data_IF_874665500574
#
_entry.id   IF_874665500574
#
_cell.length_a   1.000
_cell.length_b   1.000
_cell.length_c   1.000
_cell.angle_alpha   90.00
_cell.angle_beta   90.00
_cell.angle_gamma   90.00
#
_symmetry.space_group_name_H-M   'P 1'
#
loop_
_entity.id
_entity.type
_entity.pdbx_description
1 polymer ?
#
# COMPACT_ATOMS: atom_id res chain seq x y z
N UNK A 1 7.20 9.31 -24.96
CA UNK A 1 6.98 10.45 -23.82
C UNK A 1 6.49 9.24 -22.57
N UNK A 2 7.50 9.42 -21.92
CA UNK A 2 7.49 8.83 -20.32
C UNK A 2 6.75 9.60 -19.48
N UNK A 3 5.59 9.55 -18.74
CA UNK A 3 5.21 10.42 -18.10
C UNK A 3 6.25 10.09 -16.54
N UNK A 4 6.89 10.88 -16.58
CA UNK A 4 7.66 11.24 -15.60
C UNK A 4 6.54 11.97 -13.83
N UNK A 5 5.65 11.31 -13.41
CA UNK A 5 5.23 11.11 -12.26
C UNK A 5 5.48 10.02 -11.34
N UNK A 6 6.85 9.83 -11.31
CA UNK A 6 7.11 8.75 -10.43
C UNK A 6 6.62 8.50 -8.75
N UNK A 7 5.45 8.29 -8.87
CA UNK A 7 4.61 7.73 -7.62
C UNK A 7 5.23 6.67 -6.98
N UNK A 8 6.04 7.10 -5.77
CA UNK A 8 6.90 5.62 -5.56
C UNK A 8 5.83 4.69 -4.62
N UNK A 9 5.42 3.68 -5.81
CA UNK A 9 4.87 2.47 -5.96
C UNK A 9 5.66 1.35 -5.27
N UNK A 10 5.12 0.67 -4.01
CA UNK A 10 6.13 -0.35 -3.72
C UNK A 10 5.43 -1.49 -3.39
N UNK A 11 5.52 -2.13 -3.93
CA UNK A 11 4.88 -3.41 -4.06
C UNK A 11 5.13 -4.42 -2.61
N UNK A 12 3.82 -4.36 -1.70
CA UNK A 12 4.57 -5.76 -0.82
C UNK A 12 3.69 -6.93 -0.93
N UNK A 13 5.12 -7.85 -0.83
CA UNK A 13 5.01 -9.20 -0.71
C UNK A 13 4.80 -10.13 0.18
N UNK A 14 4.35 -10.78 0.68
CA UNK A 14 4.22 -11.95 1.75
C UNK A 14 4.53 -13.22 1.66
N UNK A 15 5.48 -13.75 1.47
CA UNK A 15 5.92 -14.73 0.83
C UNK A 15 6.06 -15.03 -0.60
N UNK A 16 5.25 -15.43 -1.28
CA UNK A 16 4.86 -15.18 -2.48
C UNK A 16 3.44 -14.73 -3.03
N UNK A 17 2.71 -13.85 -1.90
CA UNK A 17 1.62 -13.31 -2.18
C UNK A 17 1.90 -11.99 -2.57
N UNK A 18 1.19 -11.11 -3.25
CA UNK A 18 1.17 -9.61 -3.48
C UNK A 18 0.03 -9.41 -2.72
N UNK A 19 -0.08 -8.95 -1.17
CA UNK A 19 -0.95 -8.63 -0.75
C UNK A 19 -1.56 -6.74 -0.99
N UNK A 20 -0.50 -5.90 -0.96
CA UNK A 20 -1.65 -4.59 -0.65
C UNK A 20 0.27 -3.88 -1.44
N UNK A 21 -0.33 -2.31 -1.87
CA UNK A 21 0.92 -1.40 -2.12
C UNK A 21 0.89 -0.18 -1.04
N UNK A 22 1.88 -0.08 -1.34
CA UNK A 22 2.12 1.43 -0.44
C UNK A 22 2.74 2.35 -1.50
N UNK A 23 1.61 3.34 -1.72
CA UNK A 23 1.92 4.36 -2.59
C UNK A 23 2.55 6.09 -1.43
N UNK A 24 3.29 6.77 -2.14
CA UNK A 24 3.63 8.06 -1.08
C UNK A 24 2.96 8.97 -1.69
N UNK A 25 1.80 9.89 -1.48
CA UNK A 25 1.22 10.54 -1.98
C UNK A 25 1.37 12.05 -1.54
N UNK A 26 2.57 13.00 -2.23
CA UNK A 26 2.97 14.21 -2.17
C UNK A 26 1.70 14.99 -1.77
N UNK A 27 1.90 15.79 -0.65
CA UNK A 27 0.31 17.53 -0.84
C UNK A 27 -0.34 16.28 0.42
N UNK A 28 -0.56 15.07 0.58
CA UNK A 28 -1.81 14.63 1.29
C UNK A 28 -1.17 15.06 3.16
N UNK A 29 -0.79 16.16 3.63
CA UNK A 29 -0.11 16.65 4.92
C UNK A 29 0.24 15.83 5.49
N UNK A 30 -0.25 15.23 6.95
CA UNK A 30 0.23 14.50 7.91
C UNK A 30 0.02 12.73 7.96
N UNK A 31 -0.69 12.54 6.76
CA UNK A 31 -0.51 11.29 6.41
C UNK A 31 -0.38 10.97 4.70
N UNK A 32 0.95 10.93 4.21
CA UNK A 32 1.45 10.84 2.94
C UNK A 32 1.65 9.59 2.09
N UNK A 33 1.54 8.15 3.26
CA UNK A 33 1.77 7.03 2.90
C UNK A 33 0.44 6.18 2.93
N UNK A 34 0.17 5.54 1.50
CA UNK A 34 -1.31 5.48 1.07
C UNK A 34 -1.16 3.77 1.09
N UNK A 35 -1.55 2.79 1.83
CA UNK A 35 -1.42 1.31 1.51
C UNK A 35 -2.87 1.34 0.48
N UNK A 36 -3.02 0.69 -0.72
CA UNK A 36 -3.48 0.45 -1.52
C UNK A 36 -3.63 -1.00 -1.62
N UNK A 37 -4.83 -1.53 -2.04
CA UNK A 37 -4.98 -3.46 -2.70
C UNK A 37 -4.27 -3.51 -3.62
N UNK A 38 -4.29 -4.78 -4.09
CA UNK A 38 -3.74 -5.21 -5.71
C UNK A 38 -4.59 -4.32 -6.84
N UNK A 39 -5.87 -4.37 -6.13
CA UNK A 39 -7.01 -3.94 -7.27
C UNK A 39 -7.00 -2.18 -7.16
N UNK A 40 -6.19 -1.31 -6.48
CA UNK A 40 -6.08 -0.42 -6.74
C UNK A 40 -7.00 0.43 -5.89
N UNK A 41 -7.61 -0.11 -5.02
CA UNK A 41 -8.48 0.35 -3.78
C UNK A 41 -7.66 0.98 -2.23
N UNK A 42 -7.97 2.06 -2.04
CA UNK A 42 -7.36 2.79 -0.79
C UNK A 42 -7.71 1.71 -0.04
N UNK A 43 -6.64 1.10 1.42
CA UNK A 43 -7.26 0.46 2.16
C UNK A 43 -6.96 1.51 3.71
N UNK A 44 -5.79 2.19 3.68
CA UNK A 44 -5.35 2.86 4.56
C UNK A 44 -4.41 3.85 4.40
N UNK A 45 -4.60 4.90 5.27
CA UNK A 45 -3.78 6.28 5.17
C UNK A 45 -2.75 6.58 6.29
N UNK A 46 -1.75 6.43 6.01
CA UNK A 46 -0.68 6.88 6.95
C UNK A 46 0.21 7.79 7.52
N UNK A 47 0.64 8.23 8.51
CA UNK A 47 1.74 8.95 9.04
C UNK A 47 3.22 8.92 8.42
N UNK A 48 3.55 7.74 8.20
CA UNK A 48 4.85 6.98 8.20
C UNK A 48 4.61 5.77 7.62
N UNK A 49 5.93 5.24 6.96
CA UNK A 49 6.12 4.18 5.97
C UNK A 49 6.16 2.80 6.88
N UNK A 50 6.46 3.49 8.11
CA UNK A 50 6.99 1.82 8.91
C UNK A 50 5.89 1.41 9.35
N UNK A 51 5.04 2.18 9.82
CA UNK A 51 3.23 1.91 10.34
C UNK A 51 2.29 1.53 9.20
N UNK A 52 2.96 1.63 8.00
CA UNK A 52 1.68 1.51 6.97
C UNK A 52 2.42 -0.28 6.60
N UNK A 53 3.77 -0.68 6.48
CA UNK A 53 4.45 -1.98 6.26
C UNK A 53 3.80 -3.03 7.92
N UNK A 54 3.78 -2.59 8.44
CA UNK A 54 3.09 -2.92 10.18
C UNK A 54 1.88 -3.28 10.03
N UNK A 55 0.67 -1.92 9.24
CA UNK A 55 -0.63 -2.96 9.62
C UNK A 55 -1.13 -3.30 8.31
N UNK A 56 -0.44 -3.78 7.20
CA UNK A 56 -0.16 -4.33 6.19
C UNK A 56 0.22 -6.07 6.49
N UNK A 57 1.63 -6.12 7.55
CA UNK A 57 1.58 -7.31 7.82
C UNK A 57 0.47 -7.49 8.90
N UNK A 58 0.22 -6.96 9.84
CA UNK A 58 -0.60 -7.36 10.56
C UNK A 58 -2.38 -7.69 10.28
N UNK A 59 -2.88 -6.77 9.05
CA UNK A 59 -4.22 -7.02 8.60
C UNK A 59 -3.71 -8.43 7.02
N UNK A 60 -2.32 -8.63 6.54
CA UNK A 60 -2.40 -9.76 5.35
C UNK A 60 -3.09 -10.77 5.38
N UNK A 61 -3.64 -11.73 6.53
CA UNK A 61 -4.38 -12.08 6.00
C UNK A 61 -6.05 -11.75 5.49
N UNK A 62 -6.50 -10.91 6.32
CA UNK A 62 -7.64 -10.24 5.76
C UNK A 62 -7.52 -9.79 4.64
N UNK A 63 -6.49 -9.18 4.03
CA UNK A 63 -6.48 -8.49 2.90
C UNK A 63 -6.14 -9.24 1.45
N UNK A 64 -5.26 -10.92 2.01
CA UNK A 64 -5.59 -11.83 1.12
C UNK A 64 -6.63 -12.41 0.81
N UNK A 65 -7.73 -13.08 1.93
CA UNK A 65 -8.79 -13.50 1.86
C UNK A 65 -9.76 -12.50 1.34
N UNK A 66 -9.89 -11.27 0.97
CA UNK A 66 -10.66 -10.20 0.34
C UNK A 66 -10.25 -10.19 -1.15
N UNK A 67 -9.24 -10.41 -1.36
CA UNK A 67 -8.48 -10.08 -2.80
C UNK A 67 -8.18 -11.31 -3.53
N UNK A 68 -8.44 -12.36 -2.75
CA UNK A 68 -7.53 -13.64 -3.51
C UNK A 68 -8.58 -14.81 -3.54
N UNK A 69 -9.65 -14.50 -2.36
CA UNK A 69 -10.68 -15.67 -1.86
C UNK A 69 -11.64 -15.44 -2.78
#
# INVERSE_FOLDING_TARGET
MADSQSKAHEEIWIGDVHVANIREENGHGDRPFVVESVNGKVLKELADRHAAELWISLHSDDITERELG
#
